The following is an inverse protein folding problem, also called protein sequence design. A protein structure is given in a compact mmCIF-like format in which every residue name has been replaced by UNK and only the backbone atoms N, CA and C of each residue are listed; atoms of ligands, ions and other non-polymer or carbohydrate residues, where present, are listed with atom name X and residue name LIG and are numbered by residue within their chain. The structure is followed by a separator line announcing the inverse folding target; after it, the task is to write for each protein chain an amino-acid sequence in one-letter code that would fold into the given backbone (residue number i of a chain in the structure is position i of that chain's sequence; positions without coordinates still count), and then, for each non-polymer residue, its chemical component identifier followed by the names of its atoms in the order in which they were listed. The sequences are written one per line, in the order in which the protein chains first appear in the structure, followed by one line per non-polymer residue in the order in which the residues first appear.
data_IF_544721576281
#
_entry.id   IF_544721576281
#
_cell.length_a   1.000
_cell.length_b   1.000
_cell.length_c   1.000
_cell.angle_alpha   90.00
_cell.angle_beta   90.00
_cell.angle_gamma   90.00
#
_symmetry.space_group_name_H-M   'P 1'
#
loop_
_entity.id
_entity.type
_entity.pdbx_description
1 polymer ?
#
# COMPACT_ATOMS: atom_id res chain seq x y z
N UNK A 1 -62.09 32.02 -20.98
CA UNK A 1 -60.68 32.38 -20.56
C UNK A 1 -60.29 32.47 -18.94
N UNK A 2 -60.59 33.06 -17.72
CA UNK A 2 -60.18 32.99 -16.64
C UNK A 2 -59.70 31.70 -16.23
N UNK A 3 -60.78 30.27 -16.47
CA UNK A 3 -60.57 29.30 -15.78
C UNK A 3 -59.36 28.79 -16.19
N UNK A 4 -58.64 28.92 -17.04
CA UNK A 4 -56.80 28.26 -17.81
C UNK A 4 -55.85 28.86 -17.35
N UNK A 5 -55.98 30.41 -16.94
CA UNK A 5 -55.44 30.98 -16.18
C UNK A 5 -54.59 30.84 -15.10
N UNK A 6 -56.07 30.44 -14.14
CA UNK A 6 -55.90 29.96 -12.93
C UNK A 6 -55.22 28.36 -13.04
N UNK A 7 -55.42 27.62 -14.01
CA UNK A 7 -54.69 26.44 -14.14
C UNK A 7 -53.70 26.42 -14.36
N UNK A 8 -53.02 27.38 -15.05
CA UNK A 8 -51.61 27.85 -15.57
C UNK A 8 -50.58 28.35 -14.18
N UNK A 9 -51.13 28.87 -13.77
CA UNK A 9 -51.02 29.76 -12.24
C UNK A 9 -50.15 28.32 -11.12
N UNK A 10 -51.42 27.52 -11.19
CA UNK A 10 -50.89 26.12 -9.80
C UNK A 10 -49.77 25.29 -10.76
N UNK A 11 -49.69 25.14 -11.50
CA UNK A 11 -49.02 24.55 -12.34
C UNK A 11 -47.62 24.86 -11.95
N UNK A 12 -47.20 26.18 -12.29
CA UNK A 12 -46.02 26.98 -12.04
C UNK A 12 -45.40 27.21 -10.65
N UNK A 13 -46.58 27.37 -9.47
CA UNK A 13 -45.95 27.07 -8.26
C UNK A 13 -45.66 25.31 -7.62
N UNK A 14 -46.63 24.63 -8.83
CA UNK A 14 -46.03 23.11 -8.29
C UNK A 14 -44.51 22.98 -8.45
N UNK A 15 -44.12 23.50 -9.94
CA UNK A 15 -42.67 22.88 -10.47
C UNK A 15 -41.64 24.27 -9.90
N UNK A 16 -42.10 24.67 -9.45
CA UNK A 16 -41.14 25.85 -8.36
C UNK A 16 -40.93 24.88 -7.11
N UNK A 17 -41.51 24.54 -6.81
CA UNK A 17 -42.11 23.85 -5.48
C UNK A 17 -41.08 22.32 -5.08
N UNK A 18 -40.98 21.88 -6.32
CA UNK A 18 -40.65 20.24 -7.14
C UNK A 18 -38.59 21.20 -6.66
N UNK A 19 -38.47 22.35 -7.60
CA UNK A 19 -37.05 22.95 -7.34
C UNK A 19 -36.74 22.97 -6.22
N UNK A 20 -37.31 23.83 -5.50
CA UNK A 20 -37.04 24.15 -3.66
C UNK A 20 -36.79 22.25 -3.18
N UNK A 21 -37.70 21.72 -3.29
CA UNK A 21 -37.84 20.79 -2.71
C UNK A 21 -36.48 19.80 -2.94
N UNK A 22 -36.03 19.72 -4.77
CA UNK A 22 -35.10 18.63 -4.94
C UNK A 22 -33.50 19.83 -4.48
N UNK A 23 -33.81 20.86 -4.58
CA UNK A 23 -32.74 21.95 -3.82
C UNK A 23 -32.21 21.48 -2.70
N UNK A 24 -33.56 22.03 -1.67
CA UNK A 24 -33.29 21.10 -0.19
C UNK A 24 -32.53 19.49 0.37
N UNK A 25 -32.88 19.06 -0.17
CA UNK A 25 -32.52 17.50 -0.69
C UNK A 25 -31.07 17.24 -1.00
N UNK A 26 -30.29 18.12 -1.69
CA UNK A 26 -29.23 18.16 -2.28
C UNK A 26 -28.09 18.83 -1.16
N UNK A 27 -28.91 19.97 -0.32
CA UNK A 27 -28.20 20.87 0.20
C UNK A 27 -27.61 20.16 1.91
N UNK A 28 -28.88 19.36 1.76
CA UNK A 28 -28.89 18.57 3.50
C UNK A 28 -27.96 16.70 3.65
N UNK A 29 -27.07 16.95 2.68
CA UNK A 29 -26.52 15.55 2.32
C UNK A 29 -25.24 15.13 2.49
N UNK A 30 -24.70 15.88 3.67
CA UNK A 30 -23.35 15.97 4.28
C UNK A 30 -23.24 16.53 5.18
N UNK A 31 -23.30 15.77 6.87
CA UNK A 31 -22.96 15.78 8.16
C UNK A 31 -22.17 14.54 8.63
N UNK A 32 -21.12 15.54 8.37
CA UNK A 32 -19.74 14.77 9.20
C UNK A 32 -20.00 13.43 10.39
N UNK A 33 -19.87 12.30 9.22
CA UNK A 33 -19.63 11.28 10.88
C UNK A 33 -18.26 11.22 11.63
N UNK A 34 -18.08 12.24 12.43
CA UNK A 34 -17.69 12.19 13.51
C UNK A 34 -17.47 10.58 13.95
N UNK A 35 -16.44 9.94 13.64
CA UNK A 35 -16.83 8.42 14.29
C UNK A 35 -15.88 8.55 15.72
N UNK A 36 -16.42 8.94 16.81
CA UNK A 36 -16.19 8.20 18.34
C UNK A 36 -15.39 7.27 18.06
N UNK A 37 -14.53 6.62 18.04
CA UNK A 37 -13.63 5.31 18.42
C UNK A 37 -13.21 5.86 20.00
N UNK A 38 -13.21 5.63 21.63
CA UNK A 38 -12.95 5.43 22.40
C UNK A 38 -11.36 3.95 22.21
N UNK A 39 -10.36 4.55 22.06
CA UNK A 39 -9.48 3.44 22.53
C UNK A 39 -8.21 3.92 23.20
N UNK A 40 -8.67 4.17 24.39
CA UNK A 40 -7.57 4.32 25.61
C UNK A 40 -5.86 4.30 25.06
N UNK A 41 -5.39 4.88 25.42
CA UNK A 41 -3.76 4.98 25.66
C UNK A 41 -3.45 5.27 26.83
N UNK A 42 -3.01 4.73 27.29
CA UNK A 42 -2.21 4.63 28.84
C UNK A 42 -0.91 5.03 28.49
N UNK A 43 -0.59 6.47 28.60
CA UNK A 43 0.56 6.75 29.17
C UNK A 43 0.20 7.67 30.43
N UNK A 44 0.63 7.40 31.62
CA UNK A 44 1.09 8.20 32.33
C UNK A 44 2.52 8.68 32.53
N UNK A 45 2.21 10.25 31.85
CA UNK A 45 3.24 11.09 32.48
C UNK A 45 3.14 11.79 33.41
N UNK A 46 3.92 11.59 34.21
CA UNK A 46 3.53 13.22 35.35
C UNK A 46 3.52 14.43 34.80
N UNK A 47 3.01 15.29 34.88
CA UNK A 47 3.35 16.58 34.28
C UNK A 47 2.65 17.63 36.19
N UNK A 48 3.91 18.08 36.73
CA UNK A 48 2.83 18.89 38.01
C UNK A 48 2.48 20.07 37.28
N UNK A 49 1.17 20.11 38.57
CA UNK A 49 0.04 21.11 38.26
C UNK A 49 1.15 22.55 38.98
N UNK A 50 0.97 23.38 37.74
CA UNK A 50 0.86 25.06 38.68
C UNK A 50 0.75 25.89 36.85
N UNK A 51 0.14 26.30 37.51
CA UNK A 51 -0.54 28.27 36.73
C UNK A 51 -1.42 28.05 35.88
N UNK A 52 -2.88 27.79 36.24
CA UNK A 52 -3.97 28.21 35.41
C UNK A 52 -4.18 30.08 34.89
N UNK A 53 -3.69 30.02 33.84
CA UNK A 53 -4.04 31.69 33.40
C UNK A 53 -3.13 31.83 31.86
N UNK A 54 -3.82 31.40 31.07
CA UNK A 54 -3.88 32.12 30.01
C UNK A 54 -4.44 30.74 28.99
N UNK A 55 -5.69 30.72 28.57
CA UNK A 55 -6.89 30.07 27.54
C UNK A 55 -6.66 31.16 26.52
N UNK A 56 -5.19 30.94 25.59
CA UNK A 56 -5.16 31.00 23.85
C UNK A 56 -5.42 30.57 23.49
N UNK A 57 -6.44 29.72 22.78
CA UNK A 57 -6.17 29.19 21.45
C UNK A 57 -5.49 28.19 20.71
N UNK A 58 -4.67 27.51 21.42
CA UNK A 58 -3.74 26.41 20.98
C UNK A 58 -3.92 25.96 19.40
N UNK A 59 -4.33 26.25 18.42
CA UNK A 59 -4.57 25.16 16.92
C UNK A 59 -3.50 24.60 17.10
N UNK A 60 -3.90 22.88 17.46
CA UNK A 60 -3.09 21.71 17.22
C UNK A 60 -2.92 21.81 15.82
N UNK A 61 -1.97 22.35 15.07
CA UNK A 61 -1.25 22.22 13.67
C UNK A 61 -0.93 20.64 13.75
N UNK A 62 -2.47 19.68 12.83
CA UNK A 62 -1.84 18.23 13.35
C UNK A 62 -0.72 18.21 12.28
N UNK A 63 0.60 18.17 11.96
CA UNK A 63 1.83 17.99 11.59
C UNK A 63 1.15 16.74 10.52
N UNK A 64 0.97 17.12 9.02
CA UNK A 64 0.32 15.96 8.52
C UNK A 64 1.59 15.47 8.19
N UNK A 65 1.96 13.78 8.42
CA UNK A 65 3.04 12.93 8.14
C UNK A 65 2.71 12.87 6.21
N UNK A 66 4.06 13.16 5.92
CA UNK A 66 4.47 13.30 4.56
C UNK A 66 5.00 11.64 3.98
N UNK A 67 4.43 11.41 2.85
CA UNK A 67 5.44 9.78 2.55
C UNK A 67 6.44 10.13 1.19
N UNK A 68 7.15 9.08 0.87
CA UNK A 68 8.04 9.36 -0.33
C UNK A 68 7.60 8.61 -1.16
N UNK A 69 6.73 8.49 -2.42
CA UNK A 69 7.24 7.40 -3.33
C UNK A 69 7.21 7.66 -4.67
N UNK A 70 7.82 6.78 -5.65
CA UNK A 70 8.15 6.35 -6.74
C UNK A 70 7.60 5.95 -7.25
N UNK A 71 7.53 6.76 -8.77
CA UNK A 71 6.24 6.26 -9.57
C UNK A 71 7.01 5.95 -11.36
N UNK A 72 6.97 5.01 -11.74
CA UNK A 72 7.15 4.48 -12.92
C UNK A 72 6.80 3.71 -14.12
N UNK A 73 7.21 3.82 -15.28
CA UNK A 73 6.47 3.04 -16.59
C UNK A 73 5.40 4.37 -17.12
N UNK A 74 4.57 4.07 -17.22
CA UNK A 74 3.02 4.28 -18.23
C UNK A 74 2.58 5.81 -17.32
N UNK A 75 3.50 6.50 -17.02
CA UNK A 75 2.54 7.76 -16.66
C UNK A 75 3.26 9.28 -17.32
N UNK A 76 2.30 10.33 -17.14
CA UNK A 76 3.11 11.29 -17.86
C UNK A 76 4.11 11.65 -17.32
N UNK A 77 4.07 11.92 -16.15
CA UNK A 77 5.64 12.76 -15.50
C UNK A 77 6.07 11.34 -14.06
N UNK A 78 7.31 10.45 -14.67
CA UNK A 78 7.85 9.76 -13.80
C UNK A 78 8.35 10.13 -13.07
N UNK A 79 8.73 10.60 -11.56
CA UNK A 79 9.44 10.71 -10.71
C UNK A 79 9.09 10.61 -9.42
N UNK A 80 9.61 10.90 -8.12
CA UNK A 80 9.54 11.04 -6.92
C UNK A 80 8.39 12.00 -6.70
N UNK A 81 7.21 11.79 -5.59
CA UNK A 81 6.69 12.63 -5.54
C UNK A 81 6.24 12.26 -3.53
N UNK A 82 6.28 13.72 -3.13
CA UNK A 82 5.98 13.65 -1.21
C UNK A 82 4.28 13.49 -1.56
N UNK A 83 3.58 12.73 -0.93
CA UNK A 83 2.12 12.51 -0.20
C UNK A 83 1.83 12.52 0.64
N UNK A 84 0.48 12.29 1.33
CA UNK A 84 0.11 12.50 2.24
C UNK A 84 0.63 10.85 2.91
N UNK A 85 0.39 10.64 3.80
CA UNK A 85 0.62 9.25 5.11
C UNK A 85 -0.57 8.00 4.55
N UNK A 86 -1.41 8.66 4.11
CA UNK A 86 -2.87 7.94 3.82
C UNK A 86 -3.14 8.15 2.17
N UNK A 87 -2.31 8.73 1.47
CA UNK A 87 -2.59 8.57 -0.26
C UNK A 87 -2.74 7.45 -0.27
N UNK A 88 -3.36 7.29 -1.63
CA UNK A 88 -3.78 5.76 -2.22
C UNK A 88 -3.03 5.93 -3.62
N UNK A 89 -2.63 4.91 -4.96
CA UNK A 89 -2.00 4.95 -5.82
C UNK A 89 -2.71 5.66 -6.45
N UNK A 90 -4.24 6.04 -6.53
CA UNK A 90 -4.63 6.97 -7.59
C UNK A 90 -4.51 8.40 -7.47
N UNK A 91 -4.07 8.70 -5.94
CA UNK A 91 -3.71 10.52 -5.97
C UNK A 91 -2.60 10.15 -5.92
N UNK A 92 -1.26 9.61 -6.05
CA UNK A 92 0.00 9.73 -6.92
C UNK A 92 0.01 9.71 -8.34
N UNK A 93 -0.90 8.66 -8.82
CA UNK A 93 -1.11 8.33 -10.63
C UNK A 93 -1.55 9.87 -11.03
N UNK A 94 -2.63 10.61 -10.45
CA UNK A 94 -2.91 12.19 -10.31
C UNK A 94 -1.68 13.01 -10.32
N UNK A 95 -1.18 13.46 -9.28
CA UNK A 95 0.22 13.62 -9.24
C UNK A 95 1.36 13.57 -10.32
N UNK A 96 1.64 12.54 -10.87
CA UNK A 96 2.64 12.22 -11.53
C UNK A 96 1.66 12.92 -13.22
N UNK A 97 0.14 13.73 -13.13
CA UNK A 97 -0.26 14.17 -14.40
C UNK A 97 -0.87 12.96 -15.44
N UNK A 98 -1.35 11.84 -14.56
CA UNK A 98 -2.15 10.78 -15.40
C UNK A 98 -1.44 9.78 -15.82
N UNK A 99 -1.91 9.04 -16.49
CA UNK A 99 -1.24 7.93 -17.56
C UNK A 99 -1.48 8.16 -18.50
N UNK A 100 -0.23 7.26 -19.35
CA UNK A 100 -0.05 7.63 -20.38
C UNK A 100 -1.33 7.14 -21.51
N UNK A 101 -1.42 7.27 -22.99
CA UNK A 101 -2.22 6.13 -23.49
C UNK A 101 -2.07 4.99 -23.66
N UNK A 102 -0.74 4.35 -23.56
CA UNK A 102 -0.43 2.83 -23.63
C UNK A 102 -0.35 2.56 -21.94
N UNK A 103 -0.90 3.00 -20.41
CA UNK A 103 -1.19 2.53 -19.81
C UNK A 103 -1.87 1.68 -19.58
N UNK A 104 -1.40 0.14 -18.53
CA UNK A 104 -2.08 -0.96 -18.14
C UNK A 104 -2.60 -0.99 -17.44
N UNK A 105 -4.29 -1.08 -16.78
CA UNK A 105 -4.82 -0.50 -15.68
C UNK A 105 -5.66 -1.99 -15.34
N UNK A 106 -5.68 -3.00 -16.04
CA UNK A 106 -6.31 -4.29 -15.46
C UNK A 106 -5.66 -4.72 -14.44
N UNK A 107 -4.64 -4.52 -14.07
CA UNK A 107 -3.92 -5.30 -12.84
C UNK A 107 -3.18 -4.60 -11.98
N UNK A 108 -3.73 -3.60 -11.52
CA UNK A 108 -3.19 -2.38 -10.46
C UNK A 108 -4.48 -1.73 -9.63
N UNK A 109 -4.81 -2.46 -8.32
CA UNK A 109 -5.35 -1.62 -7.40
C UNK A 109 -5.22 -0.22 -6.85
N UNK A 110 -5.65 0.39 -8.10
CA UNK A 110 -5.78 1.98 -7.80
C UNK A 110 -5.92 2.53 -6.46
N UNK A 111 -6.54 1.56 -5.32
CA UNK A 111 -7.32 1.90 -4.07
C UNK A 111 -6.31 1.52 -2.97
N UNK A 112 -5.51 0.89 -3.41
CA UNK A 112 -4.31 0.45 -2.74
C UNK A 112 -3.18 2.06 -1.59
N UNK A 113 -3.74 1.77 -0.76
CA UNK A 113 -2.55 2.80 0.21
C UNK A 113 -1.47 2.70 0.00
N UNK A 114 -0.46 3.97 -0.34
CA UNK A 114 1.09 3.72 -0.41
C UNK A 114 1.53 3.73 1.03
N UNK A 115 2.82 2.95 0.64
CA UNK A 115 3.53 3.36 1.78
C UNK A 115 4.81 4.14 1.62
N UNK A 116 5.55 4.49 2.65
CA UNK A 116 7.32 5.55 2.24
C UNK A 116 7.97 4.43 1.81
N UNK A 117 8.34 5.43 0.78
CA UNK A 117 9.51 4.82 0.18
C UNK A 117 9.17 3.69 -1.04
N UNK A 118 7.56 3.73 -1.05
CA UNK A 118 7.28 2.45 -2.28
C UNK A 118 7.53 3.05 -3.99
N UNK A 119 7.85 1.67 -4.63
CA UNK A 119 7.95 2.06 -5.72
C UNK A 119 6.70 1.47 -6.61
N UNK A 120 5.97 2.01 -7.27
CA UNK A 120 4.90 1.76 -8.25
C UNK A 120 5.29 1.97 -9.62
N UNK A 121 5.07 0.80 -10.28
CA UNK A 121 5.14 0.79 -11.40
C UNK A 121 4.10 0.81 -12.55
N UNK A 122 3.48 1.11 -13.63
CA UNK A 122 3.00 1.20 -14.37
C UNK A 122 3.12 0.64 -15.60
N UNK A 123 2.59 -0.78 -16.17
CA UNK A 123 3.03 -1.30 -17.47
C UNK A 123 2.21 -0.89 -18.47
N UNK A 124 3.09 -1.25 -19.90
CA UNK A 124 2.30 -0.67 -21.10
C UNK A 124 1.20 -1.97 -21.58
N UNK A 125 0.29 -1.58 -21.79
CA UNK A 125 -0.98 -2.43 -22.57
C UNK A 125 -0.40 -3.26 -23.73
N UNK A 126 0.76 -2.64 -24.51
CA UNK A 126 1.05 -3.00 -25.66
C UNK A 126 3.10 -4.22 -25.69
N UNK A 127 3.08 -3.86 -23.68
CA UNK A 127 3.89 -5.21 -23.89
C UNK A 127 2.80 -6.25 -24.17
N UNK A 128 3.43 -7.18 -24.93
CA UNK A 128 3.48 -8.41 -25.04
C UNK A 128 3.44 -9.27 -23.68
N UNK A 129 2.51 -9.04 -22.68
CA UNK A 129 2.82 -9.86 -20.86
C UNK A 129 2.21 -11.10 -22.05
N UNK A 130 3.45 -11.95 -22.44
CA UNK A 130 3.98 -13.31 -22.44
C UNK A 130 2.77 -13.75 -21.18
N UNK A 131 1.46 -14.64 -21.10
CA UNK A 131 1.28 -14.70 -20.02
C UNK A 131 1.92 -16.03 -19.31
N UNK A 132 2.99 -15.16 -18.49
CA UNK A 132 3.37 -15.80 -17.34
C UNK A 132 2.40 -15.31 -16.44
N UNK A 133 1.29 -16.12 -15.80
CA UNK A 133 0.71 -16.18 -14.27
C UNK A 133 1.66 -15.66 -13.57
N UNK A 134 1.90 -14.80 -12.87
CA UNK A 134 2.74 -13.90 -12.29
C UNK A 134 1.85 -13.93 -10.79
N UNK A 135 2.70 -14.86 -9.83
CA UNK A 135 2.12 -14.57 -8.28
C UNK A 135 3.29 -13.60 -7.82
N UNK A 136 3.13 -12.56 -7.59
CA UNK A 136 3.71 -11.76 -7.04
C UNK A 136 5.36 -11.93 -7.00
N UNK A 137 5.82 -11.10 -7.85
CA UNK A 137 7.38 -10.56 -8.15
C UNK A 137 8.42 -11.70 -7.48
N UNK A 138 8.85 -12.42 -8.58
CA UNK A 138 10.09 -12.75 -8.53
C UNK A 138 11.32 -11.91 -8.25
N UNK A 139 12.05 -11.44 -7.46
CA UNK A 139 12.89 -10.78 -7.99
C UNK A 139 14.29 -11.76 -7.68
N UNK A 140 14.50 -11.88 -9.42
CA UNK A 140 15.62 -12.33 -10.31
C UNK A 140 16.93 -11.38 -10.45
N UNK A 141 17.11 -10.95 -9.69
CA UNK A 141 18.44 -9.97 -9.47
C UNK A 141 19.86 -11.36 -10.20
N UNK A 142 19.84 -11.28 -11.49
CA UNK A 142 20.62 -12.33 -12.27
C UNK A 142 22.14 -11.93 -11.84
N UNK A 143 22.04 -12.75 -10.27
CA UNK A 143 23.72 -13.08 -9.81
C UNK A 143 23.90 -13.96 -10.61
N UNK A 144 24.84 -14.39 -11.57
CA UNK A 144 25.42 -15.41 -12.87
C UNK A 144 25.97 -16.69 -11.49
N UNK A 145 25.53 -16.52 -10.94
CA UNK A 145 27.04 -17.99 -10.24
C UNK A 145 26.30 -19.17 -9.76
N UNK A 146 24.89 -19.11 -10.44
CA UNK A 146 23.97 -20.67 -9.94
C UNK A 146 23.61 -20.75 -8.56
N UNK A 147 23.90 -20.21 -7.66
CA UNK A 147 23.77 -20.33 -5.97
C UNK A 147 22.59 -19.46 -5.64
N UNK A 148 22.08 -20.66 -4.67
CA UNK A 148 20.34 -20.20 -4.47
C UNK A 148 20.49 -19.02 -2.98
N UNK A 149 20.18 -17.53 -3.06
CA UNK A 149 20.41 -16.38 -2.33
C UNK A 149 19.17 -17.15 -0.86
N UNK A 150 19.57 -17.19 -0.08
CA UNK A 150 18.82 -18.07 1.42
C UNK A 150 17.89 -17.10 1.98
N UNK A 151 18.64 -15.41 2.00
CA UNK A 151 17.60 -14.60 2.52
C UNK A 151 16.69 -14.04 1.64
N UNK A 152 16.64 -14.28 0.50
CA UNK A 152 15.57 -13.77 -0.71
C UNK A 152 15.01 -14.86 -1.53
N UNK A 153 15.49 -16.32 -1.20
CA UNK A 153 14.59 -17.38 -1.91
C UNK A 153 13.56 -17.75 -1.32
N UNK A 154 12.59 -18.19 -2.36
CA UNK A 154 11.04 -18.43 -1.97
C UNK A 154 11.40 -20.52 -1.23
N UNK A 155 10.40 -20.53 -0.70
CA UNK A 155 10.28 -22.18 -0.30
C UNK A 155 10.69 -23.18 -1.58
N UNK A 156 9.82 -22.84 -3.05
CA UNK A 156 10.29 -23.83 -4.01
C UNK A 156 11.91 -23.50 -4.54
N UNK A 157 12.38 -22.12 -4.33
CA UNK A 157 13.90 -22.26 -4.72
C UNK A 157 14.34 -23.02 -3.61
N UNK A 158 13.79 -23.01 -2.63
CA UNK A 158 15.03 -23.74 -1.18
C UNK A 158 14.82 -25.53 -1.70
N UNK A 159 14.36 -25.88 -1.98
CA UNK A 159 13.13 -26.89 -2.54
C UNK A 159 14.52 -27.75 -3.28
N UNK A 160 14.85 -27.01 -4.03
CA UNK A 160 15.79 -27.65 -5.38
C UNK A 160 17.43 -27.93 -4.50
N UNK A 161 17.70 -27.25 -3.59
CA UNK A 161 18.90 -27.46 -2.88
C UNK A 161 18.95 -29.37 -2.68
N UNK A 162 20.17 -29.60 -2.72
CA UNK A 162 20.13 -30.95 -2.60
C UNK A 162 20.34 -31.59 -0.77
N UNK A 163 18.60 -32.13 -0.60
CA UNK A 163 18.38 -32.89 0.88
C UNK A 163 17.10 -31.60 1.74
N UNK A 164 17.33 -30.43 0.96
CA UNK A 164 15.96 -29.79 1.45
C UNK A 164 14.89 -30.09 1.15
N UNK A 165 13.94 -30.52 1.69
CA UNK A 165 12.84 -30.44 1.48
C UNK A 165 11.53 -29.78 2.12
N UNK A 166 10.15 -29.80 2.31
CA UNK A 166 9.15 -28.98 2.72
C UNK A 166 9.74 -28.10 4.07
N UNK A 167 9.54 -29.79 4.69
CA UNK A 167 9.99 -28.86 6.22
C UNK A 167 11.16 -28.35 6.42
N UNK A 168 12.53 -28.67 5.96
CA UNK A 168 13.76 -28.02 5.91
C UNK A 168 13.82 -26.55 5.42
N UNK A 169 12.77 -26.60 4.25
CA UNK A 169 12.50 -24.99 3.36
C UNK A 169 12.18 -24.04 4.69
N UNK A 170 10.65 -24.20 5.46
CA UNK A 170 10.37 -23.81 5.89
C UNK A 170 11.23 -23.48 7.21
N UNK A 171 11.36 -24.10 7.80
CA UNK A 171 12.58 -24.08 9.07
C UNK A 171 13.58 -22.95 8.42
N UNK A 172 14.07 -22.73 7.40
CA UNK A 172 15.00 -22.03 6.88
C UNK A 172 14.53 -20.14 6.66
N UNK A 173 13.38 -20.27 6.16
CA UNK A 173 12.60 -18.98 6.13
C UNK A 173 11.93 -18.14 7.73
N UNK A 174 11.68 -19.70 8.66
CA UNK A 174 11.33 -19.24 9.77
C UNK A 174 12.42 -18.88 10.41
N UNK A 175 13.45 -19.21 10.30
CA UNK A 175 14.88 -18.60 10.79
C UNK A 175 14.97 -17.11 10.69
N UNK A 176 15.21 -17.22 9.49
CA UNK A 176 15.07 -15.41 9.03
C UNK A 176 14.26 -14.37 9.35
N UNK A 177 13.16 -14.96 9.43
CA UNK A 177 11.59 -13.99 10.44
C UNK A 177 12.20 -13.76 11.16
N UNK A 178 12.63 -14.79 12.05
CA UNK A 178 13.05 -14.87 13.71
C UNK A 178 14.38 -14.41 14.09
N UNK A 179 15.26 -14.06 13.25
CA UNK A 179 16.73 -13.77 13.41
C UNK A 179 17.27 -12.45 12.42
N UNK A 180 16.04 -12.16 11.63
CA UNK A 180 16.46 -11.03 10.76
C UNK A 180 17.16 -11.16 9.63
N UNK A 181 17.23 -12.31 8.87
CA UNK A 181 18.29 -12.53 8.05
C UNK A 181 19.24 -13.76 8.50
N UNK A 182 20.02 -14.48 7.80
CA UNK A 182 21.65 -14.77 8.12
C UNK A 182 22.50 -13.76 7.35
N UNK A 183 23.59 -13.69 8.10
CA UNK A 183 24.81 -12.41 8.16
C UNK A 183 26.02 -14.02 7.73
N UNK A 184 25.97 -14.88 7.61
CA UNK A 184 26.58 -15.82 7.16
C UNK A 184 26.33 -17.20 6.63
N UNK A 185 26.84 -18.28 5.70
CA UNK A 185 25.94 -19.51 4.91
C UNK A 185 26.48 -19.79 6.21
N UNK A 186 27.10 -20.01 7.33
CA UNK A 186 27.89 -20.99 8.25
C UNK A 186 26.37 -20.75 9.19
N UNK A 187 25.43 -20.06 9.36
CA UNK A 187 24.39 -19.96 10.20
C UNK A 187 23.14 -20.98 10.20
N UNK A 188 23.16 -20.97 9.00
CA UNK A 188 22.42 -22.05 8.79
C UNK A 188 22.65 -23.60 9.39
N UNK A 189 24.04 -23.76 9.88
CA UNK A 189 23.62 -25.21 10.89
C UNK A 189 22.84 -24.53 12.42
N UNK A 190 22.67 -24.06 12.46
CA UNK A 190 21.82 -23.28 13.97
C UNK A 190 20.27 -23.96 13.26
N UNK A 191 20.19 -24.33 12.20
CA UNK A 191 19.17 -24.86 11.87
C UNK A 191 18.79 -26.25 12.48
N UNK A 192 17.35 -26.90 12.96
CA UNK A 192 17.21 -28.01 13.33
C UNK A 192 17.18 -28.89 12.56
N UNK A 193 18.03 -29.95 11.84
CA UNK A 193 18.05 -30.49 10.55
C UNK A 193 18.87 -30.37 9.81
N UNK A 194 19.52 -29.31 9.42
CA UNK A 194 21.02 -28.45 9.12
C UNK A 194 21.82 -29.03 9.41
N UNK A 195 22.73 -30.21 10.28
CA UNK A 195 23.97 -30.60 10.65
C UNK A 195 25.03 -29.86 9.77
N UNK A 196 26.52 -30.20 10.12
CA UNK A 196 27.51 -29.75 9.33
C UNK A 196 27.52 -30.69 8.33
N UNK A 197 26.88 -32.17 8.34
CA UNK A 197 26.98 -33.32 6.96
C UNK A 197 26.07 -32.22 5.80
N UNK A 198 24.96 -31.59 6.30
CA UNK A 198 24.33 -30.99 5.45
C UNK A 198 24.67 -29.73 5.19
N UNK A 199 25.41 -28.91 5.80
CA UNK A 199 25.66 -27.86 5.31
C UNK A 199 26.87 -27.74 4.12
N UNK A 200 27.48 -28.69 4.60
CA UNK A 200 28.98 -29.05 3.45
C UNK A 200 28.82 -29.99 2.39
N UNK A 201 27.19 -30.15 1.74
CA UNK A 201 26.51 -30.64 0.63
C UNK A 201 25.92 -28.81 0.05
N UNK A 202 25.58 -28.15 1.14
CA UNK A 202 24.67 -26.79 0.40
C UNK A 202 25.58 -25.93 0.31
N UNK A 203 26.88 -25.40 0.52
CA UNK A 203 27.60 -24.12 1.04
C UNK A 203 28.20 -24.10 -0.75
N UNK A 204 28.17 -24.90 -1.67
CA UNK A 204 28.66 -24.66 -2.78
C UNK A 204 27.21 -23.89 -3.72
N UNK A 205 26.32 -24.65 -3.23
CA UNK A 205 24.70 -23.89 -3.76
C UNK A 205 23.80 -22.77 -3.15
N UNK A 206 24.45 -22.30 -2.83
CA UNK A 206 24.03 -21.08 -1.83
C UNK A 206 24.79 -19.50 -1.70
N UNK A 207 24.21 -18.84 -1.14
CA UNK A 207 24.71 -17.38 -1.10
C UNK A 207 23.90 -16.60 0.26
N UNK A 208 24.39 -16.02 0.69
CA UNK A 208 23.72 -15.05 1.38
C UNK A 208 23.32 -13.38 0.93
#
# INVERSE_FOLDING_TARGET
MLKEKKKIGIISILVIFLIISTFTYFKGGFKELKKNNDKQIFVEENIPQNNMEDIKEKQVTLKKKSIVVEIKGEVNKPDVYELEEDSIIKDLIEKAGGLTGNAELSNINRAKKLRNHELIYISNKNDVVTAINCPQVKGNLTNNSGKININSAQLEELKKLNGIGDAKAQKIIDYRQIKGGFNSIEDLKNIEGIGQKMFEKLKEEIEV
#
